data_IF_273970305690
#
_entry.id   IF_273970305690
#
_cell.length_a   1.000
_cell.length_b   1.000
_cell.length_c   1.000
_cell.angle_alpha   90.00
_cell.angle_beta   90.00
_cell.angle_gamma   90.00
#
_symmetry.space_group_name_H-M   'P 1'
#
loop_
_entity.id
_entity.type
_entity.pdbx_description
1 polymer ?
#
# COMPACT_ATOMS: atom_id res chain seq x y z
N UNK A 1 -2.15 18.06 25.93
CA UNK A 1 -2.27 16.85 24.68
C UNK A 1 -2.62 17.19 23.63
N UNK A 2 -1.83 16.88 22.43
CA UNK A 2 -2.24 17.12 20.94
C UNK A 2 -3.64 16.27 20.56
N UNK A 3 -4.61 16.51 20.80
CA UNK A 3 -5.37 15.48 19.64
C UNK A 3 -5.44 15.28 18.52
N UNK A 4 -4.72 14.32 18.04
CA UNK A 4 -4.71 13.94 16.53
C UNK A 4 -5.64 13.72 15.93
N UNK A 5 -6.47 14.32 15.93
CA UNK A 5 -7.75 13.85 15.21
C UNK A 5 -7.30 14.52 13.20
N UNK A 6 -7.74 13.65 12.57
CA UNK A 6 -7.81 13.68 11.36
C UNK A 6 -9.33 13.40 10.05
N UNK A 7 -9.64 14.10 9.74
CA UNK A 7 -11.16 13.79 8.86
C UNK A 7 -10.69 14.20 7.56
N UNK A 8 -11.15 13.43 6.74
CA UNK A 8 -11.33 13.91 5.26
C UNK A 8 -12.80 13.47 4.36
N UNK A 9 -13.38 14.29 4.35
CA UNK A 9 -15.11 14.45 3.87
C UNK A 9 -15.49 14.95 2.43
N UNK A 10 -15.73 13.97 2.19
CA UNK A 10 -16.48 14.71 0.34
C UNK A 10 -17.76 14.47 -0.02
N UNK A 11 -18.27 15.39 -1.15
CA UNK A 11 -19.81 14.53 -1.43
C UNK A 11 -19.68 14.27 -2.81
N UNK A 12 -19.66 13.26 -3.07
CA UNK A 12 -20.43 12.58 -4.29
C UNK A 12 -21.29 12.21 -4.95
N UNK A 13 -22.06 12.20 -5.79
CA UNK A 13 -23.38 12.18 -6.30
C UNK A 13 -24.66 11.71 -5.14
N UNK A 14 -24.55 12.73 -4.24
CA UNK A 14 -25.05 12.83 -2.90
C UNK A 14 -24.83 11.64 -2.23
N UNK A 15 -23.95 11.43 -2.31
CA UNK A 15 -23.36 10.56 -0.91
C UNK A 15 -22.22 11.41 -0.42
N UNK A 16 -22.30 10.89 0.75
CA UNK A 16 -21.07 11.92 1.81
C UNK A 16 -19.94 10.32 1.71
N UNK A 17 -18.85 10.49 1.48
CA UNK A 17 -17.28 9.61 1.61
C UNK A 17 -16.62 10.05 2.23
N UNK A 18 -16.25 9.52 3.13
CA UNK A 18 -15.35 9.58 4.63
C UNK A 18 -13.81 8.93 3.56
N UNK A 19 -13.00 9.59 3.62
CA UNK A 19 -11.79 8.97 2.91
C UNK A 19 -10.76 8.58 3.62
N UNK A 20 -10.87 9.63 4.99
CA UNK A 20 -10.02 9.30 6.04
C UNK A 20 -10.12 9.30 7.07
N UNK A 21 -10.54 9.00 8.08
CA UNK A 21 -10.87 9.08 9.81
C UNK A 21 -9.77 8.31 9.97
N UNK A 22 -8.99 9.51 11.12
CA UNK A 22 -7.79 8.66 12.23
C UNK A 22 -8.68 9.17 13.41
N UNK A 23 -8.75 8.47 14.41
CA UNK A 23 -8.75 8.51 15.66
C UNK A 23 -8.07 7.18 17.10
N UNK A 24 -7.42 8.23 18.28
CA UNK A 24 -6.66 7.11 18.62
C UNK A 24 -7.63 6.37 19.57
N UNK A 25 -9.11 6.43 19.74
CA UNK A 25 -10.06 5.67 20.40
C UNK A 25 -11.18 5.16 19.37
N UNK A 26 -11.56 3.78 20.03
CA UNK A 26 -12.85 3.71 19.02
C UNK A 26 -14.38 4.86 19.33
N UNK A 27 -14.04 5.46 20.77
CA UNK A 27 -14.70 6.13 21.30
C UNK A 27 -15.17 7.61 20.67
N UNK A 28 -13.67 8.22 20.17
CA UNK A 28 -13.26 9.18 19.19
C UNK A 28 -13.87 8.93 18.06
N UNK A 29 -13.54 8.16 17.47
CA UNK A 29 -13.76 7.41 15.95
C UNK A 29 -15.51 7.49 16.24
N UNK A 30 -16.39 6.97 17.19
CA UNK A 30 -17.76 7.03 16.89
C UNK A 30 -18.18 8.58 17.34
N UNK A 31 -17.21 9.20 17.80
CA UNK A 31 -17.51 10.74 18.41
C UNK A 31 -17.51 11.66 16.98
N UNK A 32 -16.23 11.50 16.31
CA UNK A 32 -16.67 12.27 14.94
C UNK A 32 -17.38 11.53 13.97
N UNK A 33 -17.72 10.54 13.55
CA UNK A 33 -18.53 9.71 12.77
C UNK A 33 -20.37 10.71 13.13
N UNK A 34 -20.58 10.57 14.43
CA UNK A 34 -21.83 11.16 14.80
C UNK A 34 -22.03 12.60 14.61
N UNK A 35 -20.65 13.08 14.78
CA UNK A 35 -20.29 14.70 14.85
C UNK A 35 -20.38 15.01 13.00
N UNK A 36 -19.61 14.43 12.25
CA UNK A 36 -20.27 14.16 10.62
C UNK A 36 -20.86 14.35 10.14
N UNK A 37 -21.95 13.40 10.71
CA UNK A 37 -23.44 12.90 10.49
C UNK A 37 -24.54 14.42 10.74
N UNK A 38 -24.41 14.70 12.06
CA UNK A 38 -25.24 16.39 12.35
C UNK A 38 -24.69 17.30 11.53
N UNK A 39 -23.34 17.44 11.42
CA UNK A 39 -23.02 18.51 10.59
C UNK A 39 -23.83 18.69 9.00
N UNK A 40 -23.13 17.43 8.51
CA UNK A 40 -23.91 17.42 7.05
C UNK A 40 -25.17 17.08 6.86
N UNK A 41 -26.04 16.25 8.13
CA UNK A 41 -27.17 16.06 7.69
C UNK A 41 -27.39 14.73 6.83
N UNK A 42 -26.23 14.19 6.19
CA UNK A 42 -26.32 13.46 5.80
C UNK A 42 -26.88 11.66 6.54
N UNK A 43 -27.74 10.97 5.68
CA UNK A 43 -28.09 9.62 6.95
C UNK A 43 -27.67 8.38 6.46
N UNK A 44 -26.89 8.58 4.78
CA UNK A 44 -25.78 7.61 5.29
C UNK A 44 -24.52 8.16 4.15
N UNK A 45 -23.41 7.13 4.51
CA UNK A 45 -22.13 8.03 4.52
C UNK A 45 -21.68 6.34 4.34
N UNK A 46 -20.48 6.89 3.69
CA UNK A 46 -19.51 5.27 2.89
C UNK A 46 -18.09 5.47 3.72
N UNK A 47 -17.32 4.79 4.89
CA UNK A 47 -16.32 4.93 5.20
C UNK A 47 -15.26 3.85 4.01
N UNK A 48 -13.82 4.53 3.61
CA UNK A 48 -12.65 3.96 3.15
C UNK A 48 -12.08 3.24 4.30
N UNK A 49 -11.72 1.83 4.48
CA UNK A 49 -11.08 1.55 5.59
C UNK A 49 -10.16 0.74 4.85
N UNK A 50 -8.83 0.75 5.48
CA UNK A 50 -7.38 -0.37 5.35
C UNK A 50 -8.48 -1.52 4.60
N UNK A 51 -7.85 -2.63 3.60
CA UNK A 51 -7.88 -3.48 3.19
C UNK A 51 -8.38 -4.76 4.43
N UNK A 52 -9.53 -5.14 4.76
CA UNK A 52 -9.60 -6.48 5.41
C UNK A 52 -9.76 -7.80 4.61
N UNK A 53 -9.37 -8.87 5.19
CA UNK A 53 -9.46 -10.18 4.26
C UNK A 53 -10.88 -10.38 3.84
N UNK A 54 -11.74 -10.43 4.54
CA UNK A 54 -13.25 -10.70 4.91
C UNK A 54 -14.53 -9.33 4.35
N UNK A 55 -13.40 -8.17 3.51
CA UNK A 55 -14.35 -7.20 2.99
C UNK A 55 -14.30 -7.37 1.34
N UNK A 56 -15.26 -6.20 1.02
CA UNK A 56 -14.86 -6.27 -0.98
C UNK A 56 -14.16 -5.15 -0.88
N UNK A 57 -12.46 -5.48 -1.26
CA UNK A 57 -11.70 -4.69 -1.83
C UNK A 57 -11.91 -3.79 -3.31
N UNK A 58 -11.65 -2.63 -2.79
CA UNK A 58 -11.59 -1.91 -4.29
C UNK A 58 -10.40 -1.45 -4.58
N UNK A 59 -9.82 -1.54 -5.71
CA UNK A 59 -8.69 -0.83 -6.40
C UNK A 59 -9.19 0.80 -6.49
N UNK A 60 -8.29 1.03 -5.56
CA UNK A 60 -8.52 2.72 -5.55
C UNK A 60 -7.23 3.40 -6.47
N UNK A 61 -6.03 3.29 -6.49
CA UNK A 61 -5.02 3.82 -6.99
C UNK A 61 -4.21 2.77 -7.97
N UNK A 62 -2.80 3.29 -8.48
CA UNK A 62 -2.09 2.54 -9.11
C UNK A 62 -0.83 2.89 -7.81
N UNK A 63 -0.16 2.15 -7.92
CA UNK A 63 1.59 1.99 -7.37
C UNK A 63 2.22 1.79 -8.47
N UNK A 64 3.43 1.98 -8.23
CA UNK A 64 5.29 1.34 -9.14
C UNK A 64 5.93 1.75 -7.91
N UNK A 65 6.95 0.42 -8.06
CA UNK A 65 8.26 0.59 -7.20
C UNK A 65 9.33 1.83 -7.89
N UNK A 66 9.87 2.50 -7.33
CA UNK A 66 11.24 3.22 -7.75
C UNK A 66 11.99 2.70 -7.25
N UNK A 67 12.53 1.90 -6.54
CA UNK A 67 13.40 1.61 -5.78
C UNK A 67 13.32 0.09 -5.60
N UNK A 68 13.69 -0.74 -6.78
CA UNK A 68 13.75 -2.10 -6.50
C UNK A 68 14.04 -2.73 -5.04
N UNK A 69 15.39 -2.23 -4.75
CA UNK A 69 16.35 -2.78 -3.72
C UNK A 69 15.82 -2.35 -2.28
N UNK A 70 15.29 -1.28 -1.97
CA UNK A 70 14.76 -1.04 -0.77
C UNK A 70 13.35 -1.54 -0.43
N UNK A 71 12.67 -1.76 -1.64
CA UNK A 71 11.12 -2.49 -1.34
C UNK A 71 11.56 -3.81 -0.92
N UNK A 72 12.49 -4.44 -1.82
CA UNK A 72 12.83 -5.81 -1.83
C UNK A 72 13.52 -5.89 -0.24
N UNK A 73 14.12 -5.06 0.07
CA UNK A 73 14.95 -5.56 1.41
C UNK A 73 13.52 -5.42 2.25
N UNK A 74 12.77 -4.11 2.63
CA UNK A 74 11.59 -4.44 3.21
C UNK A 74 10.64 -5.67 3.14
N UNK A 75 10.67 -6.25 2.19
CA UNK A 75 9.77 -7.85 1.63
C UNK A 75 10.37 -8.79 2.90
N UNK A 76 11.64 -8.76 2.32
CA UNK A 76 12.58 -9.90 2.51
C UNK A 76 12.34 -9.67 4.60
N UNK A 77 12.68 -8.49 4.97
CA UNK A 77 12.38 -8.40 6.62
C UNK A 77 11.21 -8.45 7.22
N UNK A 78 9.94 -8.63 6.65
CA UNK A 78 8.49 -8.70 6.55
C UNK A 78 8.47 -10.49 6.53
N UNK A 79 9.42 -10.84 5.31
CA UNK A 79 9.32 -12.45 5.22
C UNK A 79 10.26 -13.39 5.20
N UNK A 80 11.04 -13.41 6.36
CA UNK A 80 12.56 -13.85 6.40
C UNK A 80 12.42 -15.32 5.88
N UNK A 81 11.30 -16.16 5.87
CA UNK A 81 11.42 -17.11 5.38
C UNK A 81 11.31 -17.54 4.11
N UNK A 82 11.05 -16.53 3.05
CA UNK A 82 11.10 -16.53 1.61
C UNK A 82 12.47 -15.84 1.11
N UNK A 83 12.66 -17.56 0.04
CA UNK A 83 13.82 -17.67 -0.42
C UNK A 83 13.30 -17.23 -1.90
N UNK A 84 13.73 -16.35 -2.51
CA UNK A 84 13.77 -15.75 -4.39
C UNK A 84 15.18 -15.19 -4.79
N UNK A 85 15.43 -15.78 -6.33
CA UNK A 85 16.41 -15.48 -6.73
C UNK A 85 15.72 -14.31 -7.99
N UNK A 86 15.74 -13.16 -8.38
CA UNK A 86 15.34 -12.41 -9.44
C UNK A 86 16.20 -11.94 -10.49
N UNK A 87 15.55 -11.89 -11.58
CA UNK A 87 16.16 -10.96 -12.72
C UNK A 87 14.77 -9.81 -12.66
N UNK A 88 15.32 -8.98 -12.50
CA UNK A 88 14.38 -7.14 -12.47
C UNK A 88 14.69 -6.69 -13.63
N UNK A 89 13.58 -6.21 -14.26
CA UNK A 89 14.15 -5.65 -15.72
C UNK A 89 12.99 -4.10 -15.43
N UNK A 90 13.73 -3.38 -15.75
CA UNK A 90 12.65 -1.83 -15.69
C UNK A 90 13.48 -1.14 -16.83
N UNK A 91 12.52 -0.53 -17.80
CA UNK A 91 12.42 0.14 -19.29
C UNK A 91 12.67 1.92 -18.69
N UNK A 92 11.82 2.12 -17.67
CA UNK A 92 11.81 3.57 -17.28
C UNK A 92 13.14 3.55 -16.49
N UNK A 93 13.21 2.92 -15.41
CA UNK A 93 14.29 3.35 -14.09
C UNK A 93 15.61 2.46 -14.30
N UNK A 94 16.48 2.48 -14.96
CA UNK A 94 17.57 1.14 -15.46
C UNK A 94 18.62 1.19 -14.04
N UNK A 95 18.60 1.89 -13.08
CA UNK A 95 18.73 1.55 -11.93
C UNK A 95 18.10 0.58 -10.83
N UNK A 96 16.81 0.31 -11.01
CA UNK A 96 15.89 -1.12 -10.77
C UNK A 96 16.51 -2.50 -11.32
N UNK A 97 17.63 -2.29 -12.37
CA UNK A 97 17.63 -3.38 -13.79
C UNK A 97 18.69 -4.51 -12.63
N UNK A 98 19.00 -5.42 -12.84
CA UNK A 98 19.63 -6.37 -11.95
C UNK A 98 18.90 -7.55 -11.68
N UNK A 99 19.93 -8.49 -10.29
CA UNK A 99 19.90 -9.00 -9.86
C UNK A 99 19.72 -9.61 -8.56
N UNK A 100 18.53 -10.27 -8.29
CA UNK A 100 18.30 -9.82 -6.12
C UNK A 100 18.15 -11.31 -5.85
N UNK A 101 19.16 -11.26 -4.66
CA UNK A 101 18.73 -13.07 -4.03
C UNK A 101 17.96 -12.41 -2.64
N UNK A 102 16.81 -13.00 -2.16
CA UNK A 102 16.30 -12.78 -1.16
C UNK A 102 16.70 -13.97 0.11
N UNK A 103 17.42 -13.58 0.90
CA UNK A 103 17.96 -15.06 1.97
C UNK A 103 17.80 -14.81 2.91
N UNK A 104 17.18 -15.16 4.23
CA UNK A 104 17.01 -14.52 5.60
C UNK A 104 16.65 -13.48 6.58
N UNK A 105 15.64 -12.82 5.37
CA UNK A 105 15.57 -11.25 5.69
C UNK A 105 16.62 -10.09 5.37
N UNK A 106 17.17 -10.47 4.28
CA UNK A 106 18.23 -9.58 3.75
C UNK A 106 17.85 -9.88 2.14
N UNK A 107 18.15 -8.42 1.42
CA UNK A 107 18.21 -8.73 -0.10
C UNK A 107 19.50 -8.30 -0.72
N UNK A 108 20.12 -9.23 -1.61
CA UNK A 108 21.14 -8.96 -2.17
C UNK A 108 21.44 -8.32 -3.49
N UNK A 109 21.66 -7.37 -4.10
CA UNK A 109 21.70 -7.15 -5.30
C UNK A 109 23.22 -7.05 -5.88
N UNK A 110 23.11 -7.90 -7.40
CA UNK A 110 24.02 -7.31 -8.28
C UNK A 110 23.54 -6.73 -9.45
N UNK A 111 24.49 -6.14 -10.32
CA UNK A 111 24.83 -5.80 -11.50
C UNK A 111 24.97 -6.95 -13.09
N UNK A 112 25.89 -8.13 -12.11
CA UNK A 112 26.31 -9.25 -12.98
C UNK A 112 25.15 -10.32 -12.20
N UNK A 113 25.14 -11.42 -13.15
CA UNK A 113 24.47 -12.40 -12.52
C UNK A 113 24.91 -13.42 -11.71
N UNK A 114 23.67 -13.45 -11.06
CA UNK A 114 24.20 -14.24 -9.61
C UNK A 114 24.33 -15.96 -9.78
N UNK A 115 24.84 -16.89 -8.96
CA UNK A 115 24.41 -18.22 -9.42
C UNK A 115 23.07 -18.83 -9.23
N UNK A 116 23.06 -19.72 -9.83
CA UNK A 116 21.70 -20.21 -9.68
C UNK A 116 20.47 -19.49 -10.46
N UNK A 117 19.28 -20.14 -10.66
CA UNK A 117 18.22 -19.87 -11.26
C UNK A 117 17.16 -18.75 -11.01
N UNK A 118 16.99 -17.75 -12.09
CA UNK A 118 16.24 -16.48 -11.40
C UNK A 118 15.07 -16.92 -12.28
N UNK A 119 14.09 -16.26 -11.38
CA UNK A 119 12.97 -15.87 -12.20
C UNK A 119 12.64 -14.79 -12.61
N UNK A 120 12.62 -14.05 -13.90
CA UNK A 120 12.76 -13.22 -14.69
C UNK A 120 11.68 -12.35 -14.53
N UNK A 121 11.22 -10.93 -13.39
CA UNK A 121 9.84 -9.87 -13.43
C UNK A 121 10.64 -8.94 -14.34
N UNK A 122 9.41 -8.08 -14.86
CA UNK A 122 9.33 -6.88 -15.25
C UNK A 122 8.75 -6.21 -13.74
N UNK A 123 9.38 -4.92 -13.85
CA UNK A 123 8.73 -4.18 -12.79
C UNK A 123 7.38 -4.30 -12.19
N UNK A 124 6.85 -4.34 -13.40
CA UNK A 124 4.82 -4.22 -12.75
C UNK A 124 4.30 -5.62 -12.83
N UNK A 125 4.66 -6.57 -12.88
CA UNK A 125 5.01 -7.90 -12.40
C UNK A 125 5.23 -8.07 -10.64
N UNK A 126 6.97 -7.51 -10.29
CA UNK A 126 7.22 -7.24 -9.34
C UNK A 126 6.59 -6.30 -8.72
N UNK A 127 6.45 -5.47 -8.83
CA UNK A 127 5.22 -4.64 -8.33
C UNK A 127 3.70 -4.97 -7.51
N UNK A 128 3.21 -5.75 -8.32
CA UNK A 128 2.10 -6.51 -8.06
C UNK A 128 2.42 -7.62 -7.25
N UNK A 129 3.11 -8.27 -7.22
CA UNK A 129 4.00 -9.77 -6.15
C UNK A 129 4.66 -9.01 -5.05
N UNK A 130 4.80 -7.98 -4.83
CA UNK A 130 5.37 -7.30 -3.78
C UNK A 130 4.05 -6.68 -3.04
N UNK A 131 3.27 -6.10 -3.62
CA UNK A 131 2.37 -5.49 -2.80
C UNK A 131 1.15 -6.23 -2.62
N UNK A 132 0.39 -7.62 -3.49
CA UNK A 132 -0.38 -8.34 -2.69
C UNK A 132 0.18 -8.72 -1.64
N UNK A 133 1.66 -8.86 -1.09
CA UNK A 133 1.39 -9.76 0.07
C UNK A 133 1.56 -8.51 1.56
N UNK A 134 2.71 -7.66 0.56
CA UNK A 134 2.80 -6.49 1.83
C UNK A 134 1.30 -5.37 2.19
N UNK A 135 0.58 -5.52 0.82
CA UNK A 135 -0.78 -5.14 1.26
C UNK A 135 -1.09 -3.28 1.65
N UNK A 136 -0.01 -2.43 0.92
CA UNK A 136 0.14 -1.19 1.62
C UNK A 136 -1.08 -0.18 1.50
N UNK A 137 -1.61 0.13 2.55
CA UNK A 137 -2.58 1.03 2.47
C UNK A 137 -1.90 2.14 2.18
N UNK A 138 -3.04 3.07 0.70
CA UNK A 138 -2.66 3.84 0.40
C UNK A 138 -4.21 5.13 0.70
N UNK A 139 -4.12 6.11 1.52
CA UNK A 139 -5.26 6.83 1.54
C UNK A 139 -5.26 8.27 -0.02
N UNK A 140 -5.20 7.88 -1.07
CA UNK A 140 -4.69 8.83 -2.37
C UNK A 140 -5.85 9.04 -2.54
N UNK A 141 -6.78 10.57 -2.12
CA UNK A 141 -7.70 11.31 -2.90
C UNK A 141 -6.98 12.28 -3.53
N UNK A 142 -7.40 11.41 -5.10
CA UNK A 142 -7.63 12.42 -5.80
C UNK A 142 -8.26 13.47 -6.07
N UNK A 143 -8.66 14.77 -5.18
CA UNK A 143 -9.79 15.62 -5.75
C UNK A 143 -9.32 16.33 -7.12
N UNK A 144 -10.53 15.60 -7.76
CA UNK A 144 -10.38 16.60 -8.99
C UNK A 144 -12.33 17.35 -8.85
#
# INVERSE_FOLDING_TARGET
>A
ASDVYKRQVYRRDKQLIISELFAETKDAEHSLLHHIKQFTGCRHMTQLLPPEKEQTQYPLGMARIINAKEVLQLYASAFPEDEMQLEVSDKQLSVNNGYYYLCNGKCMYSTERLPGAHIPMNISELTGRIFQALQPYMSLMLNK
#
